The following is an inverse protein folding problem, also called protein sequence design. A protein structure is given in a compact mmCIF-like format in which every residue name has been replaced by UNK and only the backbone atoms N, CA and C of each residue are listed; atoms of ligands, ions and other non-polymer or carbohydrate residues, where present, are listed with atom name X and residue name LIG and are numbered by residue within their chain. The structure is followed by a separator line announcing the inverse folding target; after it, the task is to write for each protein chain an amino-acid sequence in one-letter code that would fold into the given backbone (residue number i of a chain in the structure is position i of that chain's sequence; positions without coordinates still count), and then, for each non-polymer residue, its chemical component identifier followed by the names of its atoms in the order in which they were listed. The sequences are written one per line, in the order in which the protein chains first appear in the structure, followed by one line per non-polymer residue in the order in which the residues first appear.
data_IF_295092208729
#
_entry.id   IF_295092208729
#
_cell.length_a   1.000
_cell.length_b   1.000
_cell.length_c   1.000
_cell.angle_alpha   90.00
_cell.angle_beta   90.00
_cell.angle_gamma   90.00
#
_symmetry.space_group_name_H-M   'P 1'
#
loop_
_entity.id
_entity.type
_entity.pdbx_description
1 polymer ?
#
# COMPACT_ATOMS: atom_id res chain seq x y z
N UNK A 1 -5.04 21.51 -15.08
CA UNK A 1 -3.83 20.92 -15.65
C UNK A 1 -2.52 21.13 -15.06
N UNK A 2 -2.26 22.46 -14.87
CA UNK A 2 -1.32 22.69 -13.94
C UNK A 2 -0.97 22.81 -12.52
N UNK A 3 -2.17 22.18 -11.63
CA UNK A 3 -2.02 21.97 -10.04
C UNK A 3 -1.32 20.38 -10.45
N UNK A 4 -1.14 19.37 -11.34
CA UNK A 4 -0.36 18.23 -11.16
C UNK A 4 1.08 18.36 -11.56
N UNK A 5 1.26 19.04 -12.54
CA UNK A 5 2.84 19.51 -13.08
C UNK A 5 3.14 20.66 -11.81
N UNK A 6 2.40 21.03 -11.04
CA UNK A 6 3.22 22.28 -10.30
C UNK A 6 3.36 21.17 -8.73
N UNK A 7 1.86 20.18 -8.82
CA UNK A 7 2.67 19.20 -7.06
C UNK A 7 3.46 18.33 -7.61
N UNK A 8 3.84 18.08 -8.96
CA UNK A 8 5.69 17.27 -9.49
C UNK A 8 6.27 18.07 -9.36
N UNK A 9 6.69 19.44 -9.66
CA UNK A 9 7.80 20.26 -9.15
C UNK A 9 8.09 20.38 -8.18
N UNK A 10 6.89 20.65 -7.15
CA UNK A 10 7.23 20.54 -5.80
C UNK A 10 7.38 19.65 -5.14
N UNK A 11 6.83 18.43 -5.60
CA UNK A 11 7.72 17.28 -4.84
C UNK A 11 8.95 16.96 -5.65
N UNK A 12 9.28 17.13 -6.64
CA UNK A 12 11.07 16.81 -7.25
C UNK A 12 11.68 17.62 -6.38
N UNK A 13 11.04 19.34 -5.85
CA UNK A 13 12.71 19.79 -6.03
C UNK A 13 12.32 19.84 -3.89
N UNK A 14 11.60 19.36 -3.19
CA UNK A 14 11.74 19.07 -1.96
C UNK A 14 12.57 18.20 -1.61
N UNK A 15 12.44 16.72 -2.50
CA UNK A 15 13.09 15.51 -2.17
C UNK A 15 14.83 15.51 -2.79
N UNK A 16 15.29 16.54 -3.63
CA UNK A 16 16.63 16.74 -4.08
C UNK A 16 17.94 16.75 -2.99
N UNK A 17 17.41 16.81 -1.87
CA UNK A 17 18.35 16.95 -0.68
C UNK A 17 18.65 15.39 -0.10
N UNK A 18 17.60 14.52 -0.67
CA UNK A 18 17.99 12.98 -0.05
C UNK A 18 18.30 11.99 -0.99
N UNK A 19 17.80 12.19 -2.01
CA UNK A 19 17.91 11.16 -3.27
C UNK A 19 19.45 10.75 -3.39
N UNK A 20 19.45 9.28 -3.58
CA UNK A 20 20.50 8.48 -4.40
C UNK A 20 20.96 9.08 -5.73
N UNK A 21 21.76 9.02 -6.21
CA UNK A 21 21.87 9.10 -7.46
C UNK A 21 21.38 7.69 -8.81
N UNK A 22 20.74 7.00 -8.42
CA UNK A 22 20.15 5.89 -8.51
C UNK A 22 18.70 6.06 -9.12
N UNK A 23 17.75 7.07 -7.81
CA UNK A 23 16.84 7.16 -8.10
C UNK A 23 16.72 8.52 -9.06
N UNK A 24 18.05 9.23 -8.78
CA UNK A 24 17.61 10.53 -9.99
C UNK A 24 17.50 10.39 -11.34
N UNK A 25 18.28 9.32 -11.72
CA UNK A 25 18.21 8.61 -12.90
C UNK A 25 17.21 8.53 -13.45
N UNK A 26 16.16 7.30 -12.50
CA UNK A 26 14.92 6.89 -12.69
C UNK A 26 14.06 7.82 -13.03
N UNK A 27 13.93 9.17 -12.01
CA UNK A 27 12.97 10.38 -11.89
C UNK A 27 13.30 10.80 -13.47
N UNK A 28 14.78 11.42 -13.93
CA UNK A 28 14.74 11.92 -15.17
C UNK A 28 14.35 11.03 -16.36
N UNK A 29 14.24 9.29 -16.34
CA UNK A 29 13.76 8.84 -17.08
C UNK A 29 11.83 8.66 -17.24
N UNK A 30 11.29 9.13 -15.94
CA UNK A 30 10.16 9.24 -16.11
C UNK A 30 9.61 10.58 -16.42
N UNK A 31 10.56 11.46 -16.17
CA UNK A 31 10.40 13.38 -16.44
C UNK A 31 10.04 13.21 -18.17
N UNK A 32 11.40 12.43 -19.03
CA UNK A 32 11.64 12.36 -20.32
C UNK A 32 10.24 11.70 -21.09
N UNK A 33 9.86 10.71 -20.40
CA UNK A 33 8.86 10.26 -20.51
C UNK A 33 7.38 11.23 -20.86
N UNK A 34 7.17 11.35 -19.51
CA UNK A 34 6.32 12.65 -19.38
C UNK A 34 6.43 13.46 -20.48
N UNK A 35 7.45 14.33 -21.15
CA UNK A 35 7.68 15.54 -22.13
C UNK A 35 7.09 15.05 -22.96
N UNK A 36 7.85 13.80 -23.96
CA UNK A 36 7.48 13.22 -25.23
C UNK A 36 6.08 12.84 -25.02
N UNK A 37 5.29 12.45 -24.15
CA UNK A 37 3.89 12.38 -23.85
C UNK A 37 2.98 13.67 -24.53
N UNK A 38 3.61 14.67 -23.84
CA UNK A 38 2.90 16.57 -23.93
C UNK A 38 3.23 16.65 -25.01
N UNK A 39 4.37 16.34 -25.87
CA UNK A 39 4.87 16.72 -27.19
C UNK A 39 3.83 16.06 -28.03
N UNK A 40 3.49 14.89 -27.77
CA UNK A 40 2.92 14.24 -28.89
C UNK A 40 1.45 14.60 -28.83
N UNK A 41 1.08 15.14 -27.93
CA UNK A 41 -0.16 15.74 -27.52
C UNK A 41 -0.61 17.14 -27.67
N UNK A 42 0.69 18.14 -28.01
CA UNK A 42 1.00 19.16 -28.50
C UNK A 42 0.78 19.16 -30.06
N UNK A 43 1.54 18.01 -30.53
CA UNK A 43 0.96 17.84 -31.78
C UNK A 43 0.05 17.20 -32.17
N UNK A 44 -0.81 16.68 -31.73
CA UNK A 44 -2.85 16.19 -31.71
C UNK A 44 -3.44 17.43 -32.29
N UNK A 45 -3.09 18.64 -31.14
CA UNK A 45 -3.20 20.02 -30.88
C UNK A 45 -3.20 20.78 -32.24
N UNK A 46 -2.08 20.79 -32.61
CA UNK A 46 -1.84 21.74 -33.53
C UNK A 46 -3.11 21.44 -34.80
N UNK A 47 -3.48 19.93 -35.25
CA UNK A 47 -4.37 19.44 -35.99
C UNK A 47 -6.18 19.94 -36.12
N UNK A 48 -6.56 20.37 -34.59
CA UNK A 48 -7.86 20.54 -34.36
C UNK A 48 -8.01 22.31 -33.67
N UNK A 49 -8.61 22.76 -34.58
CA UNK A 49 -8.78 24.37 -34.42
C UNK A 49 -9.53 24.58 -32.98
N UNK A 50 -10.13 23.49 -32.64
CA UNK A 50 -10.86 23.40 -31.00
C UNK A 50 -10.21 23.55 -30.18
N UNK A 51 -8.94 22.85 -29.98
CA UNK A 51 -8.03 22.12 -28.82
C UNK A 51 -7.13 23.42 -28.11
N UNK A 52 -7.53 24.71 -29.57
CA UNK A 52 -6.64 25.98 -28.72
C UNK A 52 -7.16 26.51 -27.50
N UNK A 53 -8.41 26.79 -27.73
CA UNK A 53 -9.31 27.37 -26.76
C UNK A 53 -9.15 26.74 -24.86
N UNK A 54 -8.40 25.71 -24.91
CA UNK A 54 -8.41 25.02 -23.63
C UNK A 54 -7.32 25.31 -22.83
N UNK A 55 -5.66 25.77 -23.99
CA UNK A 55 -4.80 25.92 -23.57
C UNK A 55 -4.19 27.64 -22.68
N UNK A 56 -5.33 28.51 -22.47
CA UNK A 56 -4.77 30.24 -22.73
C UNK A 56 -4.82 30.66 -21.21
N UNK A 57 -5.57 29.44 -20.20
CA UNK A 57 -6.07 30.43 -19.32
C UNK A 57 -5.13 30.27 -18.02
N UNK A 58 -3.67 29.55 -18.35
CA UNK A 58 -2.88 29.43 -17.20
C UNK A 58 -1.36 29.33 -17.89
N UNK A 59 -1.00 30.98 -17.55
CA UNK A 59 0.29 31.52 -18.98
C UNK A 59 1.67 30.81 -17.39
N UNK A 60 2.56 30.53 -17.65
CA UNK A 60 3.86 29.78 -16.84
C UNK A 60 4.36 31.13 -16.26
N UNK A 61 4.95 32.65 -16.91
CA UNK A 61 5.11 33.48 -16.41
C UNK A 61 4.20 34.42 -15.28
N UNK A 62 3.41 34.46 -15.19
CA UNK A 62 2.08 34.92 -14.13
C UNK A 62 2.48 34.27 -13.12
N UNK A 63 2.82 32.82 -12.22
CA UNK A 63 2.90 31.82 -12.02
C UNK A 63 4.64 31.65 -11.37
N UNK A 64 5.74 32.00 -12.34
CA UNK A 64 6.62 32.13 -11.94
C UNK A 64 7.14 33.71 -10.99
N UNK A 65 6.38 34.40 -11.26
CA UNK A 65 6.61 36.08 -10.51
C UNK A 65 6.08 35.93 -9.38
N UNK A 66 5.38 34.99 -8.96
CA UNK A 66 4.06 34.22 -7.47
C UNK A 66 5.77 33.79 -6.72
N UNK A 67 5.90 32.69 -7.39
CA UNK A 67 7.18 32.27 -6.51
C UNK A 67 7.99 32.55 -6.15
N UNK A 68 8.66 33.67 -7.21
CA UNK A 68 9.53 34.32 -6.87
C UNK A 68 9.39 35.47 -5.63
N UNK A 69 8.39 35.62 -5.62
CA UNK A 69 8.18 36.46 -4.12
C UNK A 69 7.78 35.96 -2.98
N UNK A 70 7.44 33.92 -3.30
CA UNK A 70 7.58 33.80 -2.09
C UNK A 70 8.80 33.51 -0.78
N UNK A 71 9.41 33.88 -2.44
CA UNK A 71 10.95 32.71 -1.81
C UNK A 71 11.80 34.50 -1.14
N UNK A 72 11.61 35.55 -2.13
CA UNK A 72 12.26 36.69 -1.11
C UNK A 72 11.51 36.46 0.34
N UNK A 73 11.02 36.15 1.14
CA UNK A 73 10.15 36.65 1.98
C UNK A 73 10.11 35.35 3.33
N UNK A 74 10.89 34.57 3.25
CA UNK A 74 10.96 33.23 4.16
C UNK A 74 12.10 33.22 5.42
N UNK A 75 11.76 33.18 6.74
CA UNK A 75 12.46 33.18 8.19
C UNK A 75 13.24 31.86 8.05
N UNK A 76 14.38 32.01 7.93
CA UNK A 76 15.11 30.28 8.23
C UNK A 76 15.14 29.60 9.40
N UNK A 77 14.56 28.65 9.27
CA UNK A 77 14.98 27.92 10.39
C UNK A 77 13.82 26.87 10.98
N UNK A 78 13.07 26.95 10.65
CA UNK A 78 11.20 25.69 10.68
C UNK A 78 11.76 24.25 10.22
N UNK A 79 11.74 22.90 10.80
CA UNK A 79 12.24 21.83 9.86
C UNK A 79 10.11 21.75 9.08
N UNK A 80 10.43 21.34 8.17
CA UNK A 80 9.46 20.90 7.15
C UNK A 80 8.36 19.64 8.15
N UNK A 81 7.16 19.87 8.30
CA UNK A 81 6.02 19.43 8.50
C UNK A 81 5.26 19.05 7.16
N UNK A 82 5.00 17.57 6.71
CA UNK A 82 4.65 17.39 5.65
C UNK A 82 2.77 17.71 5.78
N UNK A 83 1.56 17.89 4.72
CA UNK A 83 1.20 18.52 4.46
C UNK A 83 -0.43 17.92 5.64
N UNK A 84 -0.51 16.74 5.83
CA UNK A 84 -1.31 15.75 6.58
C UNK A 84 -1.21 15.43 8.22
N UNK A 85 -0.41 16.11 8.77
CA UNK A 85 0.33 15.42 10.50
C UNK A 85 0.02 14.06 10.33
N UNK A 86 0.40 13.05 9.10
CA UNK A 86 0.47 11.64 9.21
C UNK A 86 1.70 11.42 9.33
N UNK A 87 2.61 11.22 10.19
CA UNK A 87 4.08 10.72 10.35
C UNK A 87 4.36 9.59 9.07
N UNK A 88 5.17 10.82 8.40
CA UNK A 88 6.15 9.86 6.66
C UNK A 88 6.37 8.48 7.38
N UNK A 89 5.98 7.87 6.42
CA UNK A 89 6.26 5.70 6.78
C UNK A 89 7.50 5.61 7.17
N UNK A 90 7.72 5.52 8.40
CA UNK A 90 8.92 4.85 8.80
C UNK A 90 9.16 3.34 8.92
N UNK A 91 9.06 2.96 7.70
CA UNK A 91 9.84 1.45 7.39
C UNK A 91 10.96 1.55 6.35
N UNK A 92 11.85 1.86 6.92
CA UNK A 92 13.02 1.91 5.92
C UNK A 92 13.73 0.27 5.42
N UNK A 93 13.09 -0.46 5.88
CA UNK A 93 13.30 -1.97 5.48
C UNK A 93 11.92 -2.87 4.57
N UNK A 94 11.09 -1.91 4.51
CA UNK A 94 9.72 -2.48 3.28
C UNK A 94 10.36 -2.30 2.34
N UNK A 95 9.54 -3.19 1.51
CA UNK A 95 9.64 -2.62 0.03
C UNK A 95 8.26 -2.91 -0.38
N UNK A 96 7.78 -1.28 -0.79
CA UNK A 96 6.29 -1.47 -1.34
C UNK A 96 5.78 -2.35 -2.41
N UNK A 97 4.74 -2.70 -2.43
CA UNK A 97 4.37 -3.27 -3.44
C UNK A 97 3.92 -2.43 -4.37
N UNK A 98 4.44 -2.93 -6.09
CA UNK A 98 3.83 -2.35 -6.93
C UNK A 98 2.03 -2.74 -7.29
N UNK A 99 1.62 -1.70 -8.07
CA UNK A 99 0.00 -1.96 -8.48
C UNK A 99 -0.48 -2.83 -8.82
N UNK A 100 0.74 -3.69 -9.51
CA UNK A 100 0.54 -4.71 -10.46
C UNK A 100 0.69 -6.28 -8.78
N UNK A 101 0.99 -5.98 -8.16
CA UNK A 101 1.39 -6.71 -6.76
C UNK A 101 0.37 -6.92 -6.11
N UNK A 102 -0.43 -5.33 -6.25
CA UNK A 102 -1.46 -5.12 -5.44
C UNK A 102 -2.89 -5.47 -5.63
N UNK A 103 -3.03 -5.77 -7.16
CA UNK A 103 -3.50 -6.00 -8.41
C UNK A 103 -3.66 -8.32 -7.78
N UNK A 104 -2.25 -8.44 -8.12
CA UNK A 104 -2.23 -9.65 -7.70
C UNK A 104 -2.78 -10.66 -6.43
N UNK A 105 -2.44 -9.72 -5.44
CA UNK A 105 -3.05 -9.71 -4.25
C UNK A 105 -4.64 -10.07 -3.91
N UNK A 106 -4.86 -8.99 -4.57
CA UNK A 106 -6.54 -8.59 -4.24
C UNK A 106 -7.40 -9.89 -5.37
N UNK A 107 -6.85 -9.88 -6.17
CA UNK A 107 -6.45 -11.14 -6.83
C UNK A 107 -7.29 -12.37 -6.07
N UNK A 108 -5.64 -13.00 -5.78
CA UNK A 108 -5.61 -14.35 -5.32
C UNK A 108 -6.55 -14.31 -3.70
N UNK A 109 -6.71 -13.14 -3.12
CA UNK A 109 -8.04 -13.02 -2.08
C UNK A 109 -9.39 -13.27 -2.45
N UNK A 110 -10.00 -12.79 -3.47
CA UNK A 110 -11.40 -12.54 -4.05
C UNK A 110 -11.31 -14.22 -5.01
N UNK A 111 -10.35 -14.47 -5.26
CA UNK A 111 -10.48 -16.08 -6.04
C UNK A 111 -11.04 -16.54 -4.70
N UNK A 112 -10.03 -16.92 -3.57
CA UNK A 112 -10.56 -17.71 -2.67
C UNK A 112 -11.89 -17.33 -2.34
N UNK A 113 -11.94 -16.36 -2.17
CA UNK A 113 -13.70 -16.09 -1.59
C UNK A 113 -14.84 -16.36 -2.01
N UNK A 114 -14.41 -16.63 -3.86
CA UNK A 114 -15.50 -16.66 -4.53
C UNK A 114 -16.04 -17.93 -4.59
N UNK A 115 -15.07 -18.69 -4.19
CA UNK A 115 -14.82 -20.35 -4.27
C UNK A 115 -15.81 -21.00 -2.87
N UNK A 116 -15.96 -20.12 -1.89
CA UNK A 116 -16.80 -20.35 -0.94
C UNK A 116 -18.23 -19.23 -1.02
N UNK A 117 -18.14 -18.77 -2.55
CA UNK A 117 -19.75 -18.78 -2.57
C UNK A 117 -19.85 -16.85 -1.61
N UNK A 118 -18.31 -16.18 -1.62
CA UNK A 118 -18.85 -14.95 -0.61
C UNK A 118 -18.83 -13.69 -1.87
N UNK A 119 -19.59 -12.90 -2.23
CA UNK A 119 -19.79 -12.19 -3.09
C UNK A 119 -19.45 -11.05 -3.44
N UNK A 120 -18.78 -10.06 -2.16
CA UNK A 120 -18.16 -9.22 -1.85
C UNK A 120 -16.57 -9.43 -1.82
N UNK A 121 -16.05 -8.58 -2.96
CA UNK A 121 -14.46 -8.68 -2.57
C UNK A 121 -14.11 -7.71 -2.28
N UNK A 122 -13.02 -8.13 -1.13
CA UNK A 122 -11.80 -7.34 -0.70
C UNK A 122 -11.23 -6.25 -1.51
N UNK A 123 -11.53 -4.98 -1.55
CA UNK A 123 -11.01 -4.16 -1.77
C UNK A 123 -9.38 -3.20 -1.07
N UNK A 124 -7.97 -2.96 -1.74
CA UNK A 124 -7.91 -2.45 -1.02
C UNK A 124 -7.62 -0.96 -0.42
N UNK A 125 -6.65 -1.14 0.64
CA UNK A 125 -7.10 0.12 1.59
C UNK A 125 -5.61 0.47 2.30
N UNK A 126 -4.90 1.80 1.67
CA UNK A 126 -3.26 2.21 2.17
C UNK A 126 -3.14 2.77 3.44
N UNK A 127 -4.39 3.28 3.85
CA UNK A 127 -4.06 3.68 5.76
C UNK A 127 -3.58 1.88 6.42
N UNK A 128 -4.35 0.91 5.88
CA UNK A 128 -4.39 -0.20 7.02
C UNK A 128 -3.13 -0.53 5.85
N UNK A 129 -2.85 -0.54 4.95
CA UNK A 129 -1.47 -0.79 4.14
C UNK A 129 -0.15 -0.21 5.61
N UNK A 130 0.07 0.86 5.44
CA UNK A 130 0.47 1.73 6.14
C UNK A 130 0.84 1.53 7.43
N UNK A 131 -0.24 0.92 8.17
CA UNK A 131 -0.51 0.90 10.03
C UNK A 131 0.31 -0.91 9.70
N UNK A 132 0.37 -1.60 8.55
CA UNK A 132 0.68 -3.06 8.57
C UNK A 132 2.28 -2.50 8.54
N UNK A 133 2.82 -1.60 7.19
CA UNK A 133 4.31 -0.94 7.30
C UNK A 133 4.97 -0.88 8.49
N UNK A 134 4.25 0.37 9.31
CA UNK A 134 4.64 0.84 10.80
C UNK A 134 4.99 -0.26 12.19
N UNK A 135 3.90 -1.76 11.94
CA UNK A 135 4.43 -2.54 12.79
C UNK A 135 5.21 -3.49 12.33
N UNK A 136 5.07 -3.56 11.12
CA UNK A 136 6.15 -4.57 10.13
C UNK A 136 7.86 -3.91 10.35
N UNK A 137 7.95 -2.72 10.70
CA UNK A 137 9.27 -2.05 10.76
C UNK A 137 9.96 -2.53 11.95
N UNK A 138 9.48 -3.03 13.10
CA UNK A 138 9.96 -3.45 14.27
C UNK A 138 10.42 -5.05 14.09
N UNK A 139 10.81 -5.37 12.70
CA UNK A 139 11.23 -7.49 12.71
C UNK A 139 12.64 -6.91 11.89
N UNK A 140 13.34 -6.11 12.84
CA UNK A 140 14.72 -5.59 13.03
C UNK A 140 15.27 -6.01 14.62
N UNK A 141 15.68 -7.79 14.01
CA UNK A 141 16.15 -8.17 15.38
C UNK A 141 15.42 -8.70 16.34
N UNK A 142 13.71 -9.35 16.37
CA UNK A 142 12.81 -9.48 16.52
C UNK A 142 12.13 -10.86 15.99
N UNK A 143 11.56 -11.31 16.69
CA UNK A 143 10.72 -12.94 16.20
C UNK A 143 9.07 -12.04 15.17
N UNK A 144 10.10 -13.01 13.79
CA UNK A 144 9.21 -12.47 12.62
C UNK A 144 8.35 -13.41 12.58
N UNK A 145 7.88 -13.88 13.65
CA UNK A 145 6.13 -14.55 13.37
C UNK A 145 5.39 -13.89 14.64
N UNK A 146 5.47 -13.01 15.33
CA UNK A 146 4.89 -12.02 16.08
C UNK A 146 3.86 -11.09 15.52
N UNK A 147 2.25 -11.54 16.02
CA UNK A 147 1.06 -10.68 15.58
C UNK A 147 1.33 -9.15 16.33
N UNK A 148 0.88 -8.04 15.59
CA UNK A 148 0.40 -6.73 16.27
C UNK A 148 -0.50 -7.11 17.44
N UNK A 149 0.68 -6.38 18.60
CA UNK A 149 -0.45 -6.58 20.19
C UNK A 149 -1.34 -5.49 19.86
N UNK A 150 -1.44 -4.50 19.24
CA UNK A 150 -1.82 -3.63 19.18
C UNK A 150 -2.59 -3.12 18.16
N UNK A 151 -3.48 -3.92 17.37
CA UNK A 151 -4.20 -3.65 15.95
C UNK A 151 -5.63 -2.62 16.24
N UNK A 152 -5.24 -1.77 16.53
CA UNK A 152 -6.23 -0.57 16.44
C UNK A 152 -5.91 0.73 15.92
N UNK A 153 -6.30 0.88 14.74
CA UNK A 153 -6.25 2.25 14.23
C UNK A 153 -6.64 3.58 14.65
N UNK A 154 -6.52 4.31 14.78
CA UNK A 154 -6.51 6.14 15.04
C UNK A 154 -7.93 6.20 14.69
N UNK A 155 -8.89 5.99 14.13
CA UNK A 155 -9.77 6.06 13.24
C UNK A 155 -11.02 5.11 13.95
N UNK A 156 -10.70 4.17 14.94
CA UNK A 156 -11.09 3.07 16.07
C UNK A 156 -11.28 2.32 15.10
N UNK A 157 -11.02 2.21 14.06
CA UNK A 157 -10.97 0.68 13.28
C UNK A 157 -10.25 -0.52 13.67
N UNK A 158 -10.60 -1.56 14.27
CA UNK A 158 -9.99 -2.78 14.48
C UNK A 158 -9.43 -3.49 13.81
N UNK A 159 -8.38 -4.21 13.50
CA UNK A 159 -7.67 -5.51 12.18
C UNK A 159 -7.77 -6.52 13.02
N UNK A 160 -7.84 -7.75 11.63
CA UNK A 160 -7.51 -8.78 11.47
C UNK A 160 -5.87 -9.11 11.36
N UNK A 161 -5.24 -9.84 10.98
CA UNK A 161 -3.59 -9.97 10.59
C UNK A 161 -3.43 -11.31 10.12
N UNK A 162 -2.50 -11.27 9.48
CA UNK A 162 -1.96 -12.73 8.80
C UNK A 162 -0.15 -12.36 8.70
N UNK A 163 0.52 -13.39 8.87
CA UNK A 163 2.25 -12.89 8.79
C UNK A 163 2.46 -14.65 7.64
N UNK A 164 3.39 -13.84 6.76
CA UNK A 164 3.71 -15.11 6.09
C UNK A 164 5.19 -14.46 5.92
N UNK A 165 6.21 -15.83 6.41
CA UNK A 165 7.72 -15.48 6.50
C UNK A 165 8.24 -16.33 5.14
N UNK A 166 9.20 -15.98 4.55
CA UNK A 166 9.92 -16.78 3.66
C UNK A 166 11.30 -16.04 3.60
N UNK A 167 12.14 -16.76 2.99
CA UNK A 167 14.05 -16.66 2.47
C UNK A 167 14.46 -16.01 1.55
N UNK A 168 13.01 -15.38 0.54
CA UNK A 168 13.60 -14.56 -0.65
C UNK A 168 11.85 -13.68 -0.27
N UNK A 169 12.41 -12.74 -1.57
CA UNK A 169 11.37 -11.84 -1.79
C UNK A 169 10.33 -11.99 -2.45
N UNK A 170 9.26 -12.00 -2.04
CA UNK A 170 7.78 -12.70 -2.04
C UNK A 170 7.06 -11.31 -2.39
N UNK A 171 5.65 -11.36 -3.25
CA UNK A 171 4.70 -10.93 -3.06
C UNK A 171 3.13 -10.89 -2.90
N UNK A 172 2.48 -10.37 -2.21
CA UNK A 172 1.39 -10.67 -1.58
C UNK A 172 0.42 -11.74 -2.45
N UNK A 173 0.13 -12.22 -3.46
CA UNK A 173 -0.24 -13.01 -3.72
C UNK A 173 0.13 -15.01 -3.54
N UNK A 174 1.51 -14.54 -3.62
CA UNK A 174 2.31 -15.86 -2.99
C UNK A 174 1.85 -15.57 -0.99
N UNK A 175 1.76 -15.07 -0.63
CA UNK A 175 1.93 -15.23 1.41
C UNK A 175 -0.20 -15.84 0.83
N UNK A 176 -0.94 -15.16 0.18
CA UNK A 176 -2.22 -15.46 0.05
C UNK A 176 -2.49 -16.83 -0.22
N UNK A 177 -1.98 -17.02 -0.95
CA UNK A 177 -1.66 -18.86 -1.69
C UNK A 177 -1.24 -19.49 -0.33
N UNK A 178 -0.21 -19.17 0.08
CA UNK A 178 -0.21 -20.53 1.41
C UNK A 178 -1.16 -20.25 2.26
N UNK A 179 -1.87 -19.33 2.31
CA UNK A 179 -2.88 -19.19 3.69
C UNK A 179 -4.00 -20.03 3.50
N UNK A 180 -4.32 -19.78 1.72
CA UNK A 180 -5.24 -20.79 1.26
C UNK A 180 -5.42 -22.29 1.30
N UNK A 181 -3.90 -22.43 1.34
CA UNK A 181 -3.76 -23.86 1.36
C UNK A 181 -4.33 -24.68 2.77
N UNK A 182 -4.41 -23.60 3.85
CA UNK A 182 -4.70 -24.40 4.93
C UNK A 182 -6.12 -24.66 4.88
N UNK A 183 -7.04 -24.61 3.77
CA UNK A 183 -8.30 -24.84 3.28
C UNK A 183 -8.11 -26.46 3.96
N UNK A 184 -7.39 -27.27 3.76
CA UNK A 184 -7.33 -28.71 3.56
C UNK A 184 -7.52 -28.94 5.04
N UNK A 185 -6.81 -27.97 6.24
CA UNK A 185 -6.87 -28.78 6.91
C UNK A 185 -8.58 -28.07 8.18
N UNK A 186 -9.24 -27.37 7.29
CA UNK A 186 -10.48 -26.15 7.73
C UNK A 186 -11.71 -27.60 7.43
N UNK A 187 -12.56 -28.27 8.40
CA UNK A 187 -13.70 -28.21 8.67
C UNK A 187 -14.78 -27.67 8.82
N UNK A 188 -15.18 -27.43 7.53
CA UNK A 188 -16.69 -26.33 7.29
C UNK A 188 -17.76 -26.97 8.43
N UNK A 189 -18.49 -28.22 8.47
CA UNK A 189 -19.32 -28.51 9.55
C UNK A 189 -18.60 -28.07 10.43
N UNK A 190 -17.61 -28.85 11.19
CA UNK A 190 -17.41 -28.59 12.86
C UNK A 190 -16.77 -27.15 13.15
N UNK A 191 -16.96 -26.12 12.05
CA UNK A 191 -16.09 -25.12 12.01
C UNK A 191 -14.78 -24.71 12.98
N UNK A 192 -13.90 -25.70 12.51
CA UNK A 192 -12.81 -25.93 13.37
C UNK A 192 -11.41 -26.65 12.34
N UNK A 193 -10.11 -26.50 12.97
CA UNK A 193 -9.02 -26.80 12.41
C UNK A 193 -9.00 -28.41 12.83
N UNK A 194 -8.41 -29.30 12.08
CA UNK A 194 -7.85 -30.59 11.79
C UNK A 194 -7.14 -30.52 13.18
N UNK A 195 -6.67 -31.51 14.00
CA UNK A 195 -6.53 -31.68 15.30
C UNK A 195 -4.73 -31.06 14.94
N UNK A 196 -4.25 -30.34 15.47
CA UNK A 196 -2.97 -29.89 15.75
C UNK A 196 -2.78 -29.35 14.22
N UNK A 197 -3.62 -28.46 13.28
CA UNK A 197 -3.43 -27.65 12.13
C UNK A 197 -3.78 -26.81 12.05
N UNK A 198 -3.25 -25.44 11.56
CA UNK A 198 -3.77 -24.15 11.82
C UNK A 198 -4.45 -24.32 10.64
N UNK A 199 -5.44 -23.34 10.32
CA UNK A 199 -6.46 -22.53 9.23
C UNK A 199 -6.78 -21.46 9.93
N UNK A 200 -6.14 -20.98 10.40
CA UNK A 200 -6.62 -19.31 11.21
C UNK A 200 -6.28 -18.12 9.75
N UNK A 201 -4.95 -18.44 8.78
CA UNK A 201 -5.30 -17.75 8.28
C UNK A 201 -6.27 -17.59 7.04
N UNK A 202 -5.73 -19.04 6.70
CA UNK A 202 -7.15 -19.55 5.10
C UNK A 202 -8.70 -18.73 6.20
N UNK A 203 -9.11 -18.82 7.04
CA UNK A 203 -10.81 -18.60 7.63
C UNK A 203 -10.53 -16.69 7.90
N UNK A 204 -9.39 -16.18 7.95
CA UNK A 204 -9.34 -14.53 7.91
C UNK A 204 -9.47 -14.16 6.26
N UNK A 205 -8.57 -15.18 5.18
CA UNK A 205 -8.43 -14.59 4.18
C UNK A 205 -10.27 -14.63 3.55
N UNK A 206 -11.45 -16.10 3.94
CA UNK A 206 -12.27 -16.14 3.22
C UNK A 206 -13.12 -15.43 4.44
N UNK A 207 -13.15 -14.85 5.21
CA UNK A 207 -13.99 -13.75 6.55
C UNK A 207 -14.89 -12.89 5.44
N UNK A 208 -16.37 -13.02 5.47
CA UNK A 208 -17.61 -12.48 4.65
C UNK A 208 -17.49 -11.46 5.32
N UNK A 209 -17.83 -11.21 6.52
CA UNK A 209 -17.62 -9.73 6.45
C UNK A 209 -16.08 -8.97 6.39
N UNK A 210 -15.36 -9.30 6.10
CA UNK A 210 -14.10 -8.43 5.99
C UNK A 210 -14.15 -8.08 4.25
N UNK A 211 -13.86 -6.91 4.47
CA UNK A 211 -14.14 -6.05 2.85
C UNK A 211 -12.79 -5.33 2.80
N UNK A 212 -11.60 -4.73 3.87
CA UNK A 212 -10.82 -4.36 3.30
C UNK A 212 -9.83 -5.05 3.58
N UNK A 213 -8.29 -5.13 2.75
CA UNK A 213 -7.44 -5.17 3.43
C UNK A 213 -5.94 -4.55 2.54
N UNK A 214 -5.00 -4.12 3.58
CA UNK A 214 -3.68 -3.83 3.05
C UNK A 214 -2.64 -4.63 3.92
N UNK A 215 -1.49 -4.54 2.51
CA UNK A 215 -0.45 -5.55 2.89
C UNK A 215 1.02 -4.58 2.91
N UNK A 216 1.69 -5.25 2.97
CA UNK A 216 3.57 -4.64 3.46
C UNK A 216 3.98 -6.11 3.39
N UNK A 217 5.33 -6.00 2.74
CA UNK A 217 6.27 -6.22 2.64
C UNK A 217 7.54 -5.81 3.37
N UNK A 218 8.40 -6.79 3.92
CA UNK A 218 9.32 -6.13 4.76
C UNK A 218 10.94 -6.73 5.16
N UNK A 219 11.96 -6.80 4.36
CA UNK A 219 12.92 -7.83 5.17
C UNK A 219 14.16 -7.30 6.24
N UNK A 220 13.74 -8.18 6.89
CA UNK A 220 14.03 -8.58 8.04
C UNK A 220 15.56 -9.01 8.62
N UNK A 221 16.71 -7.72 8.78
CA UNK A 221 18.15 -8.28 8.82
C UNK A 221 18.44 -9.26 10.32
N UNK A 222 19.28 -10.34 10.09
CA UNK A 222 19.73 -11.09 10.76
C UNK A 222 19.10 -12.47 11.23
N UNK A 223 18.46 -12.55 10.57
CA UNK A 223 17.67 -13.78 10.83
C UNK A 223 17.70 -14.64 9.48
N UNK A 224 17.12 -16.28 9.91
CA UNK A 224 16.04 -16.95 9.01
C UNK A 224 14.82 -16.45 8.39
N UNK A 225 14.69 -17.01 7.38
CA UNK A 225 13.09 -16.17 6.77
C UNK A 225 13.74 -14.66 6.74
N UNK A 226 14.41 -14.10 5.98
CA UNK A 226 14.47 -12.31 6.00
C UNK A 226 13.74 -11.66 5.40
N UNK A 227 12.57 -12.09 5.02
CA UNK A 227 11.15 -11.73 3.96
C UNK A 227 9.79 -11.87 4.93
N UNK A 228 9.13 -10.98 5.21
CA UNK A 228 7.70 -11.31 5.42
C UNK A 228 6.86 -10.44 4.50
N UNK A 229 5.70 -10.64 4.45
CA UNK A 229 4.12 -10.47 4.25
C UNK A 229 3.41 -10.50 5.04
N UNK A 230 2.90 -9.36 5.07
CA UNK A 230 2.11 -9.00 6.96
C UNK A 230 0.42 -8.00 6.00
N UNK A 231 -0.36 -8.60 5.90
CA UNK A 231 -1.45 -8.45 5.79
C UNK A 231 -2.52 -7.99 6.86
N UNK A 232 -2.91 -6.78 7.23
CA UNK A 232 -3.97 -6.11 7.84
C UNK A 232 -5.51 -6.51 7.25
N UNK A 233 -6.85 -6.69 8.01
CA UNK A 233 -7.61 -6.89 7.30
C UNK A 233 -8.93 -5.78 8.08
N UNK A 234 -9.76 -5.22 7.31
CA UNK A 234 -11.13 -4.81 8.26
C UNK A 234 -12.02 -5.22 7.51
N UNK A 235 -13.39 -5.50 8.24
CA UNK A 235 -13.28 -5.40 10.05
C UNK A 235 -12.86 -6.96 10.11
N UNK A 236 -11.79 -7.02 11.24
CA UNK A 236 -11.13 -8.48 11.62
C UNK A 236 -12.31 -9.87 11.25
N UNK A 237 -11.59 -10.76 10.96
CA UNK A 237 -12.08 -12.34 10.85
C UNK A 237 -11.88 -12.78 12.51
N UNK A 238 -12.09 -13.88 12.31
CA UNK A 238 -12.00 -14.85 13.61
C UNK A 238 -12.58 -14.75 14.95
N UNK A 239 -13.43 -13.83 14.70
CA UNK A 239 -14.02 -13.00 16.01
C UNK A 239 -14.74 -14.21 16.54
N UNK A 240 -15.06 -13.86 18.04
CA UNK A 240 -16.20 -14.90 19.11
C UNK A 240 -17.08 -13.86 19.23
N UNK A 241 -18.32 -13.99 19.35
CA UNK A 241 -19.59 -13.48 20.01
C UNK A 241 -19.95 -14.12 21.05
N UNK A 242 -20.43 -14.29 22.31
CA UNK A 242 -20.51 -14.47 23.40
C UNK A 242 -20.27 -15.94 23.35
N UNK A 243 -18.66 -16.27 23.00
CA UNK A 243 -18.07 -17.41 22.86
C UNK A 243 -18.46 -18.39 22.15
N UNK A 244 -19.24 -17.50 21.02
CA UNK A 244 -19.39 -18.90 19.61
C UNK A 244 -18.49 -17.99 18.85
N UNK A 245 -17.60 -18.97 17.91
CA UNK A 245 -16.94 -18.60 17.35
C UNK A 245 -18.08 -18.50 15.51
N UNK A 246 -17.61 -17.46 15.18
CA UNK A 246 -18.43 -17.30 14.00
C UNK A 246 -17.82 -18.36 12.43
N UNK A 247 -18.57 -18.11 11.65
CA UNK A 247 -18.17 -18.95 10.75
C UNK A 247 -17.30 -17.74 9.61
N UNK A 248 -17.19 -17.97 8.91
CA UNK A 248 -16.24 -17.61 7.34
C UNK A 248 -16.91 -16.99 6.47
N UNK A 249 -17.80 -18.05 6.62
CA UNK A 249 -18.60 -17.80 5.09
C UNK A 249 -20.06 -17.67 4.99
#
# INVERSE_FOLDING_TARGET
MKLILLALLIAVASAASSLSHKQIRRMNEQVRTLDNRMDFLRNIAKNRPGAKKVLDADTLDGRMDFLRNIAKNRPAGKKVLDADGLDAVSCPNCVEFTEVEIQETLEAHNSARAAVNITVPLTWDNDIATFAANYANQCIGTNILAHNPNRKMSDGRSLGENIYASSGLQNGARAVSSWVNEKSNYDYNSNSCAAGKMCGHYTQVVWAKTIKVGCVRVKCNNIKNKFQVLCDYFPPGNVSTNKVKQKPY
#
